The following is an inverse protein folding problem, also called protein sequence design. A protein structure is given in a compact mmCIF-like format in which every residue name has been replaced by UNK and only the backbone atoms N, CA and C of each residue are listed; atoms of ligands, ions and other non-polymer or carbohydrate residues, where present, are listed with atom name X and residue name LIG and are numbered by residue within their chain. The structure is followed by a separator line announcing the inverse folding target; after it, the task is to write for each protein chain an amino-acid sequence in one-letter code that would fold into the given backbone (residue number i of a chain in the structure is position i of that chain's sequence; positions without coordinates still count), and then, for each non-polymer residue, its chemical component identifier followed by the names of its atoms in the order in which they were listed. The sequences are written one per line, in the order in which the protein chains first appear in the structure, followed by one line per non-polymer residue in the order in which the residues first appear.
data_IF_343119843344
#
_entry.id   IF_343119843344
#
_cell.length_a   1.000
_cell.length_b   1.000
_cell.length_c   1.000
_cell.angle_alpha   90.00
_cell.angle_beta   90.00
_cell.angle_gamma   90.00
#
_symmetry.space_group_name_H-M   'P 1'
#
loop_
_entity.id
_entity.type
_entity.pdbx_description
1 polymer ?
#
# COMPACT_ATOMS: atom_id res chain seq x y z
N UNK A 1 8.43 -0.49 -23.86
CA UNK A 1 7.99 -0.49 -22.11
C UNK A 1 6.89 -1.93 -22.45
N UNK A 2 7.25 -2.76 -21.12
CA UNK A 2 6.21 -4.10 -21.63
C UNK A 2 5.11 -3.22 -21.32
N UNK A 3 3.98 -3.66 -22.05
CA UNK A 3 2.63 -3.42 -21.70
C UNK A 3 2.06 -4.15 -20.68
N UNK A 4 1.29 -3.44 -19.29
CA UNK A 4 1.11 -4.28 -18.66
C UNK A 4 -0.47 -5.11 -18.97
N UNK A 5 -0.30 -6.22 -18.76
CA UNK A 5 -1.38 -7.49 -19.47
C UNK A 5 -2.37 -7.30 -18.50
N UNK A 6 -3.47 -6.30 -18.71
CA UNK A 6 -4.31 -6.07 -17.66
C UNK A 6 -5.12 -7.64 -17.64
N UNK A 7 -5.48 -8.42 -16.37
CA UNK A 7 -5.60 -9.54 -16.09
C UNK A 7 -7.91 -9.20 -16.81
N UNK A 8 -8.63 -8.16 -16.87
CA UNK A 8 -9.38 -7.94 -17.81
C UNK A 8 -9.55 -7.05 -18.38
N UNK A 9 -10.10 -7.33 -19.94
CA UNK A 9 -10.51 -6.66 -20.78
C UNK A 9 -11.31 -5.31 -20.57
N UNK A 10 -10.41 -4.08 -20.37
CA UNK A 10 -11.49 -3.00 -19.71
C UNK A 10 -12.42 -2.56 -20.26
N UNK A 11 -12.29 -2.69 -22.12
CA UNK A 11 -13.20 -2.09 -23.24
C UNK A 11 -14.02 -2.82 -22.72
N UNK A 12 -14.30 -4.07 -22.85
CA UNK A 12 -15.22 -4.79 -22.40
C UNK A 12 -16.30 -4.72 -21.43
N UNK A 13 -15.76 -4.19 -20.27
CA UNK A 13 -16.21 -4.02 -18.83
C UNK A 13 -16.93 -2.54 -19.08
N UNK A 14 -16.58 -1.67 -19.58
CA UNK A 14 -16.75 -0.20 -20.29
C UNK A 14 -18.47 -0.67 -21.03
N UNK A 15 -18.43 -1.25 -22.03
CA UNK A 15 -19.19 -1.62 -22.74
C UNK A 15 -20.28 -2.35 -22.36
N UNK A 16 -20.41 -3.44 -21.73
CA UNK A 16 -21.25 -4.20 -20.48
C UNK A 16 -22.34 -3.15 -19.73
N UNK A 17 -21.39 -2.01 -19.17
CA UNK A 17 -22.19 -1.13 -18.08
C UNK A 17 -22.46 -0.10 -18.80
N UNK A 18 -22.12 0.72 -20.10
CA UNK A 18 -23.13 1.35 -21.06
C UNK A 18 -24.05 0.82 -21.42
N UNK A 19 -24.29 -0.75 -22.08
CA UNK A 19 -25.37 -1.12 -22.19
C UNK A 19 -26.50 -1.22 -21.03
N UNK A 20 -26.06 -1.57 -19.72
CA UNK A 20 -26.57 -1.35 -18.38
C UNK A 20 -27.51 -0.28 -18.15
N UNK A 21 -26.54 0.48 -18.73
CA UNK A 21 -27.23 2.01 -17.99
C UNK A 21 -28.44 2.12 -19.07
N UNK A 22 -28.10 2.32 -20.35
CA UNK A 22 -29.45 2.20 -21.56
C UNK A 22 -30.56 1.65 -21.23
N UNK A 23 -30.01 0.41 -20.74
CA UNK A 23 -31.50 -0.82 -20.40
C UNK A 23 -32.13 -0.49 -19.13
N UNK A 24 -31.73 0.55 -18.03
CA UNK A 24 -32.53 0.75 -16.60
C UNK A 24 -33.09 2.41 -17.25
N UNK A 25 -32.60 3.61 -18.32
CA UNK A 25 -33.45 4.14 -18.44
C UNK A 25 -34.52 3.86 -19.51
N UNK A 26 -34.26 2.68 -20.17
CA UNK A 26 -35.47 2.54 -21.30
C UNK A 26 -36.45 1.98 -20.94
N UNK A 27 -36.52 1.05 -19.89
CA UNK A 27 -37.52 0.42 -19.17
C UNK A 27 -37.24 0.55 -17.55
N UNK A 28 -37.23 1.49 -17.18
CA UNK A 28 -37.24 1.89 -15.15
C UNK A 28 -38.29 1.36 -14.67
N UNK A 29 -37.99 0.25 -13.61
CA UNK A 29 -38.91 -0.29 -12.54
C UNK A 29 -39.90 0.89 -12.06
N UNK A 30 -41.08 1.00 -11.85
CA UNK A 30 -41.90 1.89 -11.36
C UNK A 30 -41.72 1.98 -9.98
N UNK A 31 -41.28 1.11 -9.58
CA UNK A 31 -41.18 0.96 -7.86
C UNK A 31 -39.84 1.29 -7.53
N UNK A 32 -38.71 1.59 -8.30
CA UNK A 32 -37.60 1.82 -8.14
C UNK A 32 -37.52 3.19 -8.58
N UNK A 33 -36.56 4.16 -7.91
CA UNK A 33 -35.81 4.99 -8.39
C UNK A 33 -34.12 4.65 -9.24
N UNK A 34 -34.45 4.51 -10.33
CA UNK A 34 -33.18 4.07 -11.27
C UNK A 34 -32.40 4.96 -11.50
N UNK A 35 -32.08 6.68 -10.78
CA UNK A 35 -31.26 7.36 -10.94
C UNK A 35 -29.81 7.18 -9.95
N UNK A 36 -30.30 7.07 -9.20
CA UNK A 36 -28.73 7.13 -7.91
C UNK A 36 -27.69 5.79 -8.61
N UNK A 37 -28.83 5.38 -9.42
CA UNK A 37 -27.97 3.31 -10.10
C UNK A 37 -27.42 4.22 -11.27
N UNK A 38 -28.03 4.36 -11.99
CA UNK A 38 -27.58 5.20 -13.31
C UNK A 38 -25.86 6.01 -12.67
N UNK A 39 -26.43 7.25 -11.87
CA UNK A 39 -25.06 7.75 -11.77
C UNK A 39 -24.34 7.06 -11.12
N UNK A 40 -24.24 6.15 -10.40
CA UNK A 40 -23.12 5.16 -9.53
C UNK A 40 -22.44 4.63 -11.02
N UNK A 41 -23.20 4.20 -12.13
CA UNK A 41 -22.81 3.64 -13.10
C UNK A 41 -22.28 4.44 -14.08
N UNK A 42 -22.82 5.55 -14.36
CA UNK A 42 -21.71 6.59 -15.32
C UNK A 42 -20.67 7.49 -14.37
N UNK A 43 -20.93 7.55 -13.10
CA UNK A 43 -19.31 7.85 -12.59
C UNK A 43 -18.43 6.56 -12.04
N UNK A 44 -18.71 5.50 -12.97
CA UNK A 44 -17.18 4.54 -12.82
C UNK A 44 -17.03 4.28 -14.13
N UNK A 45 -17.69 4.36 -15.04
CA UNK A 45 -17.80 4.43 -16.41
C UNK A 45 -16.54 5.70 -16.78
N UNK A 46 -17.06 6.62 -16.11
CA UNK A 46 -16.03 8.10 -16.88
C UNK A 46 -14.57 7.64 -15.85
N UNK A 47 -14.88 6.78 -14.73
CA UNK A 47 -13.50 6.69 -14.14
C UNK A 47 -12.16 5.89 -14.74
N UNK A 48 -13.31 4.80 -15.19
CA UNK A 48 -12.91 3.49 -16.27
C UNK A 48 -11.90 4.28 -17.52
N UNK A 49 -12.71 5.06 -18.09
CA UNK A 49 -12.39 6.10 -19.53
C UNK A 49 -11.21 6.81 -19.09
N UNK A 50 -11.39 7.08 -17.91
CA UNK A 50 -10.64 8.34 -17.70
C UNK A 50 -9.40 8.02 -17.72
N UNK A 51 -7.86 8.61 -17.99
CA UNK A 51 -6.65 8.12 -17.57
C UNK A 51 -6.21 8.00 -15.86
N UNK A 52 -7.20 8.91 -15.16
CA UNK A 52 -7.04 8.97 -13.83
C UNK A 52 -7.34 7.46 -12.62
N UNK A 53 -6.71 6.44 -13.55
CA UNK A 53 -6.44 4.99 -12.70
C UNK A 53 -5.02 5.70 -12.55
N UNK A 54 -4.68 6.67 -11.23
CA UNK A 54 -3.41 6.23 -10.21
C UNK A 54 -3.23 4.92 -10.77
N UNK A 55 -2.36 4.60 -11.11
CA UNK A 55 -1.27 3.19 -10.48
C UNK A 55 -1.43 2.95 -9.24
N UNK A 56 -2.19 1.55 -9.25
CA UNK A 56 -2.08 0.75 -7.72
C UNK A 56 -1.17 2.60 -7.16
N UNK A 57 -1.51 2.52 -5.38
CA UNK A 57 0.00 3.38 -5.03
C UNK A 57 1.19 2.15 -4.81
N UNK A 58 2.34 2.86 -6.04
CA UNK A 58 3.26 1.98 -5.98
C UNK A 58 4.15 1.69 -4.12
N UNK A 59 3.19 0.15 -4.11
CA UNK A 59 3.31 -0.17 -2.40
C UNK A 59 5.01 0.11 -2.11
N UNK A 60 4.81 1.19 -0.79
CA UNK A 60 5.77 1.91 -0.23
C UNK A 60 6.96 1.15 -0.40
N UNK A 61 7.97 1.66 -0.84
CA UNK A 61 9.41 0.88 -1.62
C UNK A 61 10.10 -0.07 -0.31
N UNK A 62 9.77 -1.48 0.27
CA UNK A 62 10.28 -1.82 0.86
C UNK A 62 11.63 -1.00 1.25
N UNK A 63 12.05 -1.01 2.14
CA UNK A 63 13.70 -0.50 2.54
C UNK A 63 14.06 -1.72 2.44
N UNK A 64 15.64 -2.10 1.41
CA UNK A 64 15.98 -3.64 1.21
C UNK A 64 16.77 -3.29 2.87
N UNK A 65 16.39 -3.83 3.59
CA UNK A 65 16.75 -3.94 5.02
C UNK A 65 17.17 -5.68 4.99
N UNK A 66 18.38 -6.01 5.02
CA UNK A 66 18.97 -7.15 5.10
C UNK A 66 19.46 -7.70 6.99
N UNK A 67 19.65 -8.47 7.34
CA UNK A 67 20.65 -8.90 8.55
C UNK A 67 21.43 -8.44 8.79
N UNK A 68 22.40 -7.96 9.25
CA UNK A 68 23.45 -7.42 9.92
C UNK A 68 23.67 -6.09 9.47
N UNK A 69 22.11 -5.63 9.34
CA UNK A 69 22.15 -3.52 8.56
C UNK A 69 22.30 -3.15 9.95
N UNK A 70 22.57 -2.15 9.93
CA UNK A 70 22.79 -1.24 11.33
C UNK A 70 21.60 -0.18 10.64
N UNK A 71 20.36 0.27 12.18
CA UNK A 71 19.20 0.57 11.66
C UNK A 71 18.70 1.69 12.93
N UNK A 72 17.81 3.00 12.54
CA UNK A 72 17.44 3.46 13.35
C UNK A 72 16.13 3.86 13.20
N UNK A 73 15.23 3.68 14.69
CA UNK A 73 13.56 3.65 14.33
C UNK A 73 13.33 4.97 14.34
N UNK A 74 12.84 5.16 13.51
CA UNK A 74 12.22 6.53 12.60
C UNK A 74 11.44 7.27 13.99
N UNK A 75 10.35 6.48 14.54
CA UNK A 75 9.77 7.40 15.84
C UNK A 75 9.75 7.59 16.81
N UNK A 76 10.97 6.16 17.58
CA UNK A 76 11.90 5.75 18.83
C UNK A 76 13.55 6.21 18.50
N UNK A 77 13.88 7.76 18.28
CA UNK A 77 14.90 7.90 17.76
C UNK A 77 15.80 7.80 19.49
N UNK A 78 15.70 7.44 20.66
CA UNK A 78 15.92 7.18 21.87
C UNK A 78 16.49 5.43 22.17
N UNK A 79 16.08 4.71 20.83
CA UNK A 79 16.74 3.42 21.17
C UNK A 79 18.21 3.82 20.50
N UNK A 80 18.61 4.56 19.74
CA UNK A 80 20.07 4.37 19.37
C UNK A 80 19.96 3.62 18.28
N UNK A 81 21.05 3.45 17.73
CA UNK A 81 21.83 2.31 16.71
C UNK A 81 21.21 1.00 17.19
N UNK A 82 20.30 0.32 16.37
CA UNK A 82 20.07 -1.31 16.46
C UNK A 82 20.92 -1.76 15.14
N UNK A 83 21.07 -3.57 15.39
CA UNK A 83 21.25 -3.93 14.32
C UNK A 83 20.20 -4.69 14.17
N UNK A 84 19.77 -5.57 12.68
CA UNK A 84 19.17 -6.61 12.05
C UNK A 84 19.41 -7.90 12.31
N UNK A 85 19.11 -8.59 13.13
CA UNK A 85 19.27 -9.94 13.66
C UNK A 85 18.26 -10.61 12.27
N UNK A 86 17.23 -10.45 12.05
CA UNK A 86 16.51 -11.35 11.38
C UNK A 86 15.07 -10.58 10.49
N UNK A 87 15.35 -11.16 9.16
CA UNK A 87 13.90 -10.61 8.66
C UNK A 87 12.70 -11.24 8.43
N UNK A 88 11.55 -11.42 8.98
CA UNK A 88 10.05 -11.97 9.58
C UNK A 88 10.00 -12.64 8.07
N UNK A 89 9.13 -13.48 7.75
CA UNK A 89 9.46 -14.65 6.38
C UNK A 89 8.37 -14.07 5.67
N UNK A 90 7.51 -12.77 6.34
CA UNK A 90 6.67 -11.88 5.51
C UNK A 90 7.10 -10.62 4.34
N UNK A 91 8.55 -10.77 5.33
CA UNK A 91 8.82 -9.20 4.74
C UNK A 91 9.10 -7.72 5.01
N UNK A 92 7.81 -8.26 5.71
CA UNK A 92 6.89 -6.73 6.63
C UNK A 92 7.83 -6.65 7.70
N UNK A 93 8.84 -7.19 8.82
CA UNK A 93 9.16 -6.42 9.57
C UNK A 93 10.16 -7.32 10.03
N UNK A 94 10.85 -6.72 10.95
CA UNK A 94 12.63 -7.32 11.18
C UNK A 94 13.07 -7.30 12.51
N UNK A 95 13.46 -8.54 13.14
CA UNK A 95 13.72 -8.15 13.94
C UNK A 95 15.44 -8.07 14.59
N UNK A 96 15.42 -6.79 15.41
CA UNK A 96 15.92 -5.59 15.57
C UNK A 96 16.43 -5.66 17.13
N UNK A 97 17.99 -5.85 17.28
CA UNK A 97 18.28 -5.07 18.48
C UNK A 97 18.84 -4.01 18.65
N UNK A 98 18.61 -3.41 19.86
CA UNK A 98 19.19 -1.65 19.83
C UNK A 98 20.08 -1.81 21.20
N UNK A 99 21.19 -2.50 21.49
CA UNK A 99 21.79 -2.35 22.09
C UNK A 99 22.24 -0.90 23.12
N UNK A 100 22.15 0.17 22.29
CA UNK A 100 22.31 1.05 22.95
C UNK A 100 21.32 2.61 22.91
N UNK A 101 20.50 1.83 23.42
CA UNK A 101 19.45 2.35 23.91
C UNK A 101 18.84 3.42 25.00
N UNK A 102 18.48 4.54 25.41
CA UNK A 102 18.69 5.32 26.20
C UNK A 102 18.13 5.02 27.71
N UNK A 103 18.60 3.87 28.47
CA UNK A 103 18.16 3.80 29.90
C UNK A 103 17.31 4.51 30.67
N UNK A 104 17.59 5.61 30.36
CA UNK A 104 17.35 6.85 31.42
C UNK A 104 15.49 7.12 30.70
N UNK A 105 15.61 6.77 29.53
CA UNK A 105 13.65 6.39 28.91
C UNK A 105 13.11 5.17 29.11
N UNK A 106 13.87 4.21 28.84
CA UNK A 106 13.78 2.35 29.44
C UNK A 106 14.29 2.01 29.93
N UNK A 107 13.28 1.07 30.75
CA UNK A 107 13.55 0.37 31.41
C UNK A 107 14.01 -1.17 31.23
N UNK A 108 14.22 -1.56 29.83
CA UNK A 108 13.63 -2.78 29.00
C UNK A 108 14.83 -2.35 27.90
N UNK A 109 14.90 -3.02 27.48
CA UNK A 109 15.94 -3.45 26.04
C UNK A 109 15.17 -3.73 25.19
N UNK A 110 15.10 -2.65 23.79
CA UNK A 110 14.30 -2.81 22.80
C UNK A 110 14.56 -3.76 21.64
N UNK A 111 14.60 -5.10 22.11
CA UNK A 111 14.91 -5.68 21.34
C UNK A 111 13.48 -6.70 20.53
N UNK A 112 13.32 -6.73 19.62
CA UNK A 112 12.22 -7.02 19.06
C UNK A 112 11.40 -7.30 17.71
N UNK A 113 10.69 -7.44 17.45
CA UNK A 113 10.36 -7.00 15.99
C UNK A 113 9.55 -6.11 15.47
N UNK A 114 9.97 -4.79 14.61
CA UNK A 114 9.50 -4.00 14.14
C UNK A 114 9.50 -4.00 12.76
N UNK A 115 8.11 -2.68 12.44
CA UNK A 115 7.93 -3.25 11.16
C UNK A 115 8.99 -2.00 9.72
N UNK A 116 9.19 -2.54 8.99
CA UNK A 116 10.43 -2.26 8.19
C UNK A 116 10.00 -1.03 7.70
N UNK A 117 8.83 -0.10 7.68
CA UNK A 117 9.05 1.39 7.12
C UNK A 117 8.81 2.23 8.14
N UNK A 118 8.92 1.71 9.94
CA UNK A 118 9.64 1.91 11.00
C UNK A 118 11.24 2.51 11.14
N UNK A 119 11.78 1.79 10.15
CA UNK A 119 13.56 1.73 10.44
C UNK A 119 14.02 2.35 9.18
N UNK A 120 15.03 2.95 9.22
CA UNK A 120 16.13 3.62 8.34
C UNK A 120 17.65 2.88 8.61
N UNK A 121 17.65 2.49 7.22
CA UNK A 121 19.66 1.89 7.55
C UNK A 121 20.19 3.28 7.35
N UNK A 122 21.34 2.88 8.36
CA UNK A 122 22.08 3.94 8.62
C UNK A 122 23.33 3.69 7.04
N UNK A 123 23.15 4.11 6.49
CA UNK A 123 24.11 3.83 5.10
C UNK A 123 25.73 4.81 5.95
N UNK A 124 26.43 4.27 6.22
CA UNK A 124 27.73 5.16 6.22
C UNK A 124 28.82 5.20 4.23
N UNK A 125 27.92 6.75 4.29
CA UNK A 125 28.28 6.95 3.21
C UNK A 125 29.86 7.76 3.12
N UNK A 126 30.85 6.91 3.39
CA UNK A 126 32.40 7.19 3.59
C UNK A 126 32.65 8.03 2.12
#
# INVERSE_FOLDING_TARGET
MPKQLRLIDSDKIITEMEERVQALLRDPDPTYDVHPVVNALCNYIDRLKSDRYLPDPTPPVQPDIKPGDEVRHIDHKHYGIGIVEEVAKSGLRAYCNFPNYDQRRLSWEPRAYYRLDKLEVITDEN
#
